data_IF_714669343153
#
_entry.id   IF_714669343153
#
_cell.length_a   1.000
_cell.length_b   1.000
_cell.length_c   1.000
_cell.angle_alpha   90.00
_cell.angle_beta   90.00
_cell.angle_gamma   90.00
#
_symmetry.space_group_name_H-M   'P 1'
#
loop_
_entity.id
_entity.type
_entity.pdbx_description
1 polymer ?
#
# COMPACT_ATOMS: atom_id res chain seq x y z
N UNK A 1 -17.74 1.79 -17.85
CA UNK A 1 -16.20 1.99 -16.86
C UNK A 1 -16.39 0.76 -16.24
N UNK A 2 -15.52 -0.61 -16.80
CA UNK A 2 -15.05 -1.28 -16.21
C UNK A 2 -13.88 -1.05 -14.78
N UNK A 3 -14.38 -1.44 -14.03
CA UNK A 3 -13.43 -0.94 -12.60
C UNK A 3 -12.49 -2.25 -13.02
N UNK A 4 -11.38 -2.41 -12.99
CA UNK A 4 -10.99 -3.40 -13.34
C UNK A 4 -10.36 -4.01 -12.17
N UNK A 5 -9.80 -5.45 -12.63
CA UNK A 5 -9.55 -6.49 -11.34
C UNK A 5 -9.00 -6.12 -10.27
N UNK A 6 -9.63 -5.86 -9.06
CA UNK A 6 -9.26 -6.14 -7.49
C UNK A 6 -7.84 -7.16 -7.68
N UNK A 7 -7.00 -6.72 -7.91
CA UNK A 7 -6.10 -7.46 -7.33
C UNK A 7 -5.76 -6.92 -5.14
N UNK A 8 -6.37 -7.37 -4.67
CA UNK A 8 -6.65 -7.32 -3.52
C UNK A 8 -5.25 -8.43 -2.77
N UNK A 9 -4.14 -7.59 -2.28
CA UNK A 9 -3.33 -8.01 -1.46
C UNK A 9 -1.71 -8.77 -2.35
N UNK A 10 -0.89 -7.88 -2.02
CA UNK A 10 0.24 -8.81 -2.39
C UNK A 10 0.89 -10.14 -1.85
N UNK A 11 -0.56 -11.02 -2.01
CA UNK A 11 -0.13 -12.06 -1.63
C UNK A 11 -0.54 -12.94 -0.33
N UNK A 12 -1.28 -12.49 0.68
CA UNK A 12 -2.09 -12.74 1.80
C UNK A 12 -2.99 -13.53 1.64
N UNK A 13 -3.25 -14.29 0.51
CA UNK A 13 -4.22 -15.15 0.18
C UNK A 13 -4.18 -16.25 -0.71
N UNK A 14 -3.01 -16.59 -1.18
CA UNK A 14 -2.59 -17.55 -1.97
C UNK A 14 -1.25 -18.78 -1.42
N UNK A 15 -1.70 -19.47 -1.36
CA UNK A 15 -0.37 -20.90 -1.03
C UNK A 15 0.34 -21.49 -2.28
N UNK A 16 -0.62 -20.69 -3.42
CA UNK A 16 0.28 -21.27 -4.70
C UNK A 16 1.19 -20.84 -5.15
N UNK A 17 2.17 -19.29 -5.01
CA UNK A 17 2.63 -18.74 -5.61
C UNK A 17 3.82 -19.04 -4.57
N UNK A 18 4.81 -19.28 -5.95
CA UNK A 18 6.51 -18.20 -5.46
C UNK A 18 6.24 -17.36 -4.19
N UNK A 19 7.28 -18.09 -3.46
CA UNK A 19 7.24 -16.37 -2.04
C UNK A 19 7.68 -15.38 -2.85
N UNK A 20 7.12 -14.27 -2.91
CA UNK A 20 7.22 -12.92 -3.40
C UNK A 20 7.82 -12.13 -1.87
N UNK A 21 8.83 -12.55 -1.69
CA UNK A 21 9.92 -12.12 -0.26
C UNK A 21 10.34 -10.52 -0.46
N UNK A 22 10.05 -9.99 -1.68
CA UNK A 22 10.50 -8.25 -1.94
C UNK A 22 9.55 -7.80 -2.99
N UNK A 23 9.55 -6.40 -2.83
CA UNK A 23 9.05 -5.59 -3.70
C UNK A 23 9.38 -5.63 -4.96
N UNK A 24 10.32 -5.86 -5.31
CA UNK A 24 11.01 -6.30 -6.83
C UNK A 24 10.27 -7.14 -7.56
N UNK A 25 10.30 -7.89 -6.75
CA UNK A 25 9.72 -9.97 -7.11
C UNK A 25 8.27 -9.33 -7.20
N UNK A 26 7.05 -8.54 -6.15
CA UNK A 26 6.13 -8.21 -6.41
C UNK A 26 6.00 -7.98 -7.95
N UNK A 27 6.89 -6.56 -8.09
CA UNK A 27 6.69 -5.58 -9.56
C UNK A 27 6.75 -6.93 -10.57
N UNK A 28 7.62 -7.71 -10.20
CA UNK A 28 7.96 -8.38 -11.86
C UNK A 28 6.86 -9.43 -12.08
N UNK A 29 6.17 -9.86 -10.69
CA UNK A 29 5.10 -10.52 -10.74
C UNK A 29 3.75 -9.62 -11.78
N UNK A 30 3.63 -8.78 -11.05
CA UNK A 30 2.54 -7.56 -11.47
C UNK A 30 2.75 -7.72 -12.98
N UNK A 31 4.17 -7.57 -13.45
CA UNK A 31 4.36 -7.05 -15.10
C UNK A 31 3.60 -8.39 -15.62
N UNK A 32 3.96 -9.82 -15.19
CA UNK A 32 3.37 -11.11 -15.91
C UNK A 32 2.35 -11.20 -16.09
N UNK A 33 1.40 -10.35 -14.92
CA UNK A 33 -0.45 -10.38 -14.55
C UNK A 33 -0.84 -9.22 -15.90
N UNK A 34 0.11 -8.49 -15.81
CA UNK A 34 -0.86 -7.12 -17.14
C UNK A 34 -0.59 -7.34 -18.16
N UNK A 35 0.44 -8.28 -18.44
CA UNK A 35 0.95 -8.95 -19.89
C UNK A 35 -0.30 -10.01 -19.86
N UNK A 36 -0.11 -10.87 -19.04
CA UNK A 36 -1.35 -12.31 -19.01
C UNK A 36 -2.47 -11.78 -19.86
N UNK A 37 -2.70 -10.98 -18.97
CA UNK A 37 -4.48 -10.07 -18.80
C UNK A 37 -4.27 -9.25 -20.22
N UNK A 38 -3.22 -8.87 -20.69
CA UNK A 38 -3.24 -7.86 -21.86
C UNK A 38 -3.53 -6.76 -21.21
N UNK A 39 -3.20 -5.81 -20.51
CA UNK A 39 -4.21 -4.55 -19.64
C UNK A 39 -2.87 -3.55 -20.25
N UNK A 40 -3.19 -2.34 -20.40
CA UNK A 40 -3.02 -1.26 -21.24
C UNK A 40 -3.61 -0.39 -20.46
N UNK A 41 -2.91 1.20 -20.52
CA UNK A 41 -3.54 2.58 -20.03
C UNK A 41 -3.43 2.40 -18.71
N UNK A 42 -3.20 1.47 -17.69
CA UNK A 42 -3.12 1.45 -16.08
C UNK A 42 -3.40 3.04 -15.35
N UNK A 43 -4.26 1.93 -14.54
CA UNK A 43 -4.49 3.65 -13.34
C UNK A 43 -4.12 2.73 -12.28
N UNK A 44 -2.55 2.53 -11.47
CA UNK A 44 -2.35 1.77 -10.42
C UNK A 44 -2.80 2.79 -9.33
N UNK A 45 -3.23 2.12 -8.33
CA UNK A 45 -3.66 2.62 -7.01
C UNK A 45 -3.37 1.90 -5.62
N UNK A 46 -2.19 1.92 -4.70
CA UNK A 46 -1.31 1.71 -3.97
C UNK A 46 -1.28 2.20 -2.56
N UNK A 47 -2.14 1.17 -1.93
CA UNK A 47 -2.00 1.52 -0.25
C UNK A 47 -0.66 0.74 0.84
N UNK A 48 -0.18 1.66 1.63
CA UNK A 48 0.72 1.44 2.02
C UNK A 48 2.08 0.54 1.48
N UNK A 49 2.43 -0.47 2.00
CA UNK A 49 3.23 -1.67 0.99
C UNK A 49 2.81 -1.40 -0.33
N UNK A 50 1.46 -1.43 -1.18
CA UNK A 50 1.43 -0.82 -2.35
C UNK A 50 1.77 0.16 -2.96
N UNK A 51 1.94 0.76 -2.33
CA UNK A 51 2.76 2.25 -2.84
C UNK A 51 4.21 1.84 -3.61
N UNK A 52 4.95 1.45 -2.67
CA UNK A 52 6.56 0.78 -3.04
C UNK A 52 6.73 -0.23 -3.83
N UNK A 53 5.13 -1.52 -4.14
CA UNK A 53 4.94 -2.01 -5.00
C UNK A 53 4.65 -1.26 -6.21
N UNK A 54 4.52 -0.40 -6.57
CA UNK A 54 3.78 0.60 -8.03
C UNK A 54 5.25 1.10 -7.96
N UNK A 55 5.72 1.47 -7.41
CA UNK A 55 7.09 2.75 -7.19
C UNK A 55 7.85 2.01 -8.43
N UNK A 56 8.25 0.53 -7.62
CA UNK A 56 9.39 -0.02 -8.21
C UNK A 56 8.59 -0.75 -9.70
N UNK A 57 7.39 -0.91 -9.77
CA UNK A 57 6.70 -1.64 -10.99
C UNK A 57 6.88 -0.31 -11.92
N UNK A 58 6.59 0.93 -11.84
CA UNK A 58 6.91 2.07 -12.44
C UNK A 58 8.46 2.78 -12.52
N UNK A 59 9.26 2.11 -11.80
CA UNK A 59 10.54 2.26 -12.47
C UNK A 59 10.96 1.09 -13.39
N UNK A 60 10.35 0.42 -13.44
CA UNK A 60 11.01 -1.15 -14.30
C UNK A 60 10.47 -1.14 -15.65
N UNK A 61 8.83 -0.90 -15.38
CA UNK A 61 7.80 -0.69 -16.57
C UNK A 61 7.11 0.42 -17.20
N UNK A 62 7.73 1.12 -17.58
CA UNK A 62 6.67 2.47 -17.90
C UNK A 62 5.91 2.33 -18.97
N UNK A 63 5.42 1.56 -20.16
CA UNK A 63 4.57 1.59 -20.94
C UNK A 63 3.78 1.42 -21.19
N UNK A 64 3.17 1.05 -19.75
CA UNK A 64 1.68 0.51 -19.37
C UNK A 64 0.91 1.37 -19.02
N UNK A 65 1.69 2.70 -18.34
CA UNK A 65 0.89 3.26 -17.02
C UNK A 65 0.31 4.56 -17.56
N UNK A 66 -0.59 4.82 -17.10
CA UNK A 66 -1.43 6.06 -17.47
C UNK A 66 -1.44 6.87 -16.45
N UNK A 67 -1.62 6.87 -15.01
CA UNK A 67 -1.82 7.25 -13.81
C UNK A 67 -1.51 6.62 -12.58
N UNK A 68 -1.00 6.90 -11.44
CA UNK A 68 -0.48 6.31 -10.41
C UNK A 68 -1.18 7.13 -9.38
N UNK A 69 -1.82 6.23 -7.88
CA UNK A 69 -2.16 6.91 -7.20
C UNK A 69 -1.19 6.56 -6.17
N UNK A 70 -1.20 7.01 -5.07
CA UNK A 70 -0.13 6.35 -3.74
C UNK A 70 -1.24 6.54 -2.70
N UNK A 71 -1.68 6.20 -1.63
CA UNK A 71 -2.30 5.97 -0.22
C UNK A 71 -1.83 5.61 0.84
N UNK A 72 -1.38 6.93 1.69
CA UNK A 72 -0.80 6.54 2.74
C UNK A 72 0.58 5.76 2.78
N UNK A 73 1.56 6.20 2.11
CA UNK A 73 2.53 5.85 1.58
C UNK A 73 3.74 6.83 1.02
N UNK A 74 5.28 6.13 0.90
CA UNK A 74 6.70 6.44 1.08
C UNK A 74 6.74 5.99 0.17
N UNK A 75 8.23 6.49 -0.02
CA UNK A 75 9.69 6.13 -0.90
C UNK A 75 10.48 5.02 -0.30
N UNK A 76 10.08 5.47 1.09
CA UNK A 76 11.09 4.31 1.92
C UNK A 76 10.06 3.85 2.99
N UNK A 77 9.83 2.99 3.76
CA UNK A 77 8.98 2.33 4.60
C UNK A 77 8.95 1.26 5.78
N UNK A 78 10.53 2.05 6.74
CA UNK A 78 11.00 1.09 7.59
C UNK A 78 9.82 0.94 8.58
N UNK A 79 10.14 -0.60 9.00
CA UNK A 79 9.11 -1.33 9.43
C UNK A 79 9.73 -1.15 10.96
N UNK A 80 9.20 -1.04 12.09
CA UNK A 80 9.26 -1.09 13.93
C UNK A 80 9.93 -2.49 14.06
N UNK A 81 11.09 -2.57 14.50
CA UNK A 81 11.67 -3.79 15.02
C UNK A 81 11.09 -5.18 15.91
N UNK A 82 9.94 -4.54 16.86
CA UNK A 82 9.11 -5.68 17.58
C UNK A 82 8.10 -6.10 16.53
N UNK A 83 7.25 -5.34 15.71
CA UNK A 83 6.18 -5.87 14.44
C UNK A 83 6.99 -6.77 13.64
N UNK A 84 8.08 -6.47 13.31
CA UNK A 84 8.88 -7.79 12.66
C UNK A 84 8.95 -9.24 13.63
N UNK A 85 9.15 -8.75 14.48
CA UNK A 85 9.74 -10.04 15.47
C UNK A 85 8.06 -10.80 15.91
N UNK A 86 7.00 -10.12 16.37
CA UNK A 86 5.74 -10.84 16.81
C UNK A 86 5.44 -11.21 15.53
N UNK A 87 5.29 -10.79 13.89
CA UNK A 87 5.01 -11.21 13.09
C UNK A 87 5.86 -12.85 12.65
N UNK A 88 7.28 -12.66 12.47
CA UNK A 88 7.76 -13.56 12.59
C UNK A 88 7.82 -15.18 13.56
N UNK A 89 7.41 -14.30 15.10
CA UNK A 89 7.00 -15.59 16.10
C UNK A 89 5.59 -16.08 15.72
N UNK A 90 5.04 -15.71 14.84
CA UNK A 90 3.17 -16.13 14.45
C UNK A 90 2.33 -15.53 15.43
N UNK A 91 3.17 -14.17 16.53
CA UNK A 91 2.13 -13.55 16.98
C UNK A 91 0.60 -13.15 16.57
N UNK A 92 -0.47 -13.12 16.86
CA UNK A 92 -1.54 -12.92 16.60
C UNK A 92 -1.79 -10.89 16.58
N UNK A 93 -0.66 -11.14 18.11
CA UNK A 93 -0.54 -9.15 18.42
C UNK A 93 -0.13 -8.71 17.29
N UNK A 94 0.81 -9.25 16.51
CA UNK A 94 1.42 -8.19 15.70
C UNK A 94 0.30 -7.39 14.58
N UNK A 95 -0.53 -8.11 13.93
CA UNK A 95 -1.69 -7.48 13.48
C UNK A 95 -2.43 -6.63 14.74
N UNK A 96 -2.41 -6.71 15.62
CA UNK A 96 -3.46 -6.17 16.90
C UNK A 96 -2.51 -4.70 17.17
N UNK A 97 -1.37 -5.28 16.61
CA UNK A 97 -0.54 -3.75 16.70
C UNK A 97 -0.69 -2.85 15.80
N UNK A 98 -0.57 -3.21 14.55
CA UNK A 98 -0.84 -2.60 12.93
C UNK A 98 -2.17 -1.84 13.24
N UNK A 99 -3.14 -2.37 13.78
CA UNK A 99 -4.54 -2.12 13.69
C UNK A 99 -4.41 -0.68 14.77
N UNK A 100 -3.82 -0.81 16.01
CA UNK A 100 -3.64 0.13 16.76
C UNK A 100 -2.86 1.74 16.03
N UNK A 101 -1.82 1.18 15.21
CA UNK A 101 -1.47 2.37 14.47
C UNK A 101 -2.34 3.03 13.31
N UNK A 102 -2.93 1.75 12.77
CA UNK A 102 -3.06 2.17 11.68
C UNK A 102 -4.59 2.99 11.53
N UNK A 103 -5.51 3.21 12.55
CA UNK A 103 -6.49 3.43 12.76
C UNK A 103 -6.53 4.67 13.80
N UNK A 104 -7.20 6.52 13.68
CA UNK A 104 -7.08 6.89 14.13
C UNK A 104 -8.38 6.92 15.07
N UNK A 105 -8.74 6.43 16.56
CA UNK A 105 -9.87 6.82 17.02
C UNK A 105 -10.62 5.24 17.05
N UNK A 106 -11.03 5.35 18.32
CA UNK A 106 -12.32 4.24 18.36
C UNK A 106 -13.37 4.43 17.53
N UNK A 107 -13.47 4.45 16.29
CA UNK A 107 -14.55 4.26 15.52
C UNK A 107 -15.45 3.39 15.56
N UNK A 108 -16.68 3.57 16.05
CA UNK A 108 -17.14 2.12 16.26
C UNK A 108 -17.99 2.16 14.53
N UNK A 109 -17.77 1.29 14.12
CA UNK A 109 -18.17 0.89 12.77
C UNK A 109 -19.69 0.32 13.02
N UNK A 110 -20.28 0.22 12.82
CA UNK A 110 -21.95 -0.22 12.40
C UNK A 110 -21.35 -1.81 11.38
N UNK A 111 -21.81 -2.76 12.43
CA UNK A 111 -21.66 -4.13 12.20
C UNK A 111 -20.44 -4.93 12.71
N UNK A 112 -19.65 -3.99 12.93
CA UNK A 112 -17.68 -4.90 13.63
C UNK A 112 -17.11 -4.01 12.54
N UNK A 113 -16.04 -3.38 13.37
CA UNK A 113 -14.87 -3.72 11.85
C UNK A 113 -14.55 -4.58 11.96
N UNK A 114 -14.25 -4.10 9.60
CA UNK A 114 -14.00 -4.68 8.97
C UNK A 114 -12.79 -5.44 8.97
N UNK A 115 -11.95 -5.22 9.46
CA UNK A 115 -10.27 -5.58 9.35
C UNK A 115 -10.22 -6.67 11.33
N UNK A 116 -11.11 -6.77 12.04
CA UNK A 116 -11.10 -7.42 13.02
C UNK A 116 -11.95 -8.53 12.71
N UNK A 117 -12.77 -9.01 11.52
CA UNK A 117 -13.54 -9.87 10.50
C UNK A 117 -12.26 -10.60 9.65
N UNK A 118 -11.21 -10.27 9.19
CA UNK A 118 -10.14 -10.61 8.93
C UNK A 118 -9.26 -11.11 9.67
N UNK A 119 -8.48 -11.08 10.52
CA UNK A 119 -7.95 -11.11 11.51
C UNK A 119 -8.42 -12.27 12.36
N UNK A 120 -10.20 -12.28 12.40
CA UNK A 120 -10.65 -13.43 13.35
C UNK A 120 -11.32 -14.65 12.14
N UNK A 121 -9.87 -14.64 10.45
CA UNK A 121 -10.01 -15.72 10.20
C UNK A 121 -8.49 -16.84 10.54
N UNK A 122 -9.23 -18.09 10.47
CA UNK A 122 -7.89 -19.09 11.02
C UNK A 122 -7.13 -19.39 10.12
N UNK A 123 -6.68 -18.45 9.16
CA UNK A 123 -5.41 -18.61 8.70
C UNK A 123 -4.27 -17.78 8.83
N UNK A 124 -3.21 -18.29 8.91
CA UNK A 124 -1.52 -18.21 8.92
C UNK A 124 -1.05 -16.78 8.78
N UNK A 125 -1.83 -15.84 8.81
CA UNK A 125 -1.42 -14.47 8.37
C UNK A 125 -0.56 -14.18 8.84
N UNK A 126 0.27 -14.23 10.00
CA UNK A 126 1.61 -13.86 10.69
C UNK A 126 2.94 -14.55 9.90
N UNK A 127 3.02 -15.60 9.25
CA UNK A 127 4.00 -16.14 8.19
C UNK A 127 4.05 -15.47 7.39
N UNK A 128 2.95 -14.91 6.20
CA UNK A 128 2.85 -14.25 5.24
C UNK A 128 3.08 -12.66 5.46
N UNK A 129 2.47 -11.86 6.56
CA UNK A 129 2.96 -11.12 7.54
C UNK A 129 4.00 -10.67 7.55
N UNK A 130 4.97 -11.61 8.48
CA UNK A 130 6.43 -11.23 8.63
C UNK A 130 7.27 -10.92 7.05
N UNK A 131 7.01 -11.46 6.18
CA UNK A 131 7.54 -11.54 4.87
C UNK A 131 7.22 -10.47 4.14
N UNK A 132 5.90 -10.16 4.23
CA UNK A 132 5.91 -8.37 3.35
C UNK A 132 6.40 -7.63 4.71
N UNK A 133 6.54 -7.22 5.77
CA UNK A 133 6.80 -6.63 6.51
C UNK A 133 8.56 -6.12 6.21
N UNK A 134 9.62 -7.49 5.80
CA UNK A 134 10.37 -7.63 5.83
C UNK A 134 10.80 -7.20 4.03
N UNK A 135 9.78 -7.21 3.27
CA UNK A 135 9.98 -6.85 2.27
C UNK A 135 9.80 -5.32 1.63
N UNK A 136 9.02 -4.60 2.60
CA UNK A 136 8.88 -3.33 2.96
C UNK A 136 9.84 -2.93 3.43
N UNK A 137 10.72 -3.52 4.92
CA UNK A 137 11.85 -2.99 5.47
C UNK A 137 13.12 -2.83 4.70
N UNK A 138 13.25 -3.89 3.53
CA UNK A 138 14.49 -3.86 3.17
C UNK A 138 14.27 -3.44 1.70
N UNK A 139 13.27 -2.63 1.42
CA UNK A 139 13.25 -2.14 -0.32
C UNK A 139 14.21 -0.79 -0.32
N UNK A 140 15.10 -0.52 -0.83
CA UNK A 140 15.83 0.85 -1.20
C UNK A 140 15.84 1.40 -2.47
N UNK A 141 14.99 0.86 -2.75
CA UNK A 141 15.29 1.68 -4.73
C UNK A 141 14.71 2.92 -4.80
N UNK A 142 13.76 3.33 -3.04
CA UNK A 142 12.42 4.10 -3.73
C UNK A 142 12.84 5.02 -3.92
N UNK A 143 13.75 5.70 -3.57
CA UNK A 143 14.73 7.34 -3.93
C UNK A 143 14.63 7.53 -5.51
N UNK A 144 15.51 6.70 -6.20
CA UNK A 144 15.58 6.73 -7.50
C UNK A 144 13.78 6.85 -8.27
N UNK A 145 13.41 5.41 -7.75
CA UNK A 145 12.12 5.21 -8.33
C UNK A 145 11.43 6.54 -8.64
N UNK A 146 10.72 7.12 -6.91
CA UNK A 146 10.48 8.27 -7.30
C UNK A 146 10.82 9.12 -8.18
N UNK A 147 12.11 9.86 -8.10
CA UNK A 147 12.19 10.89 -9.40
C UNK A 147 12.07 10.28 -10.73
N UNK A 148 11.55 9.14 -11.49
CA UNK A 148 11.93 8.67 -12.72
C UNK A 148 10.36 8.34 -12.81
N UNK A 149 9.31 8.59 -11.99
CA UNK A 149 8.12 9.06 -12.26
C UNK A 149 7.68 10.17 -13.18
N UNK A 150 7.52 9.70 -14.59
CA UNK A 150 6.81 10.58 -15.61
C UNK A 150 5.47 10.75 -15.53
N UNK A 151 4.31 9.68 -15.52
CA UNK A 151 3.01 9.94 -15.72
C UNK A 151 2.05 10.80 -14.38
N UNK A 152 1.04 11.54 -14.62
CA UNK A 152 0.15 12.02 -13.73
C UNK A 152 0.11 10.99 -12.51
N UNK A 153 0.99 12.01 -11.31
CA UNK A 153 0.33 10.94 -10.27
C UNK A 153 -0.34 11.89 -8.86
N UNK A 154 -0.97 10.84 -8.04
CA UNK A 154 -1.94 11.92 -7.14
C UNK A 154 -1.38 10.73 -5.45
N UNK A 155 -1.18 11.86 -4.44
CA UNK A 155 -0.81 11.49 -3.34
C UNK A 155 -1.78 11.76 -2.71
N UNK A 156 -2.44 10.49 -1.76
CA UNK A 156 -3.35 10.78 -0.34
C UNK A 156 -2.96 10.15 0.41
N UNK A 157 -2.83 11.30 1.86
CA UNK A 157 -2.31 11.25 2.97
C UNK A 157 -3.42 11.19 4.66
N UNK A 158 -3.18 10.47 5.12
CA UNK A 158 -4.16 10.78 6.20
C UNK A 158 -3.21 11.71 7.19
N UNK A 159 -4.16 13.29 8.06
CA UNK A 159 -3.64 14.20 8.63
C UNK A 159 -2.63 12.77 10.11
N UNK A 160 -3.57 12.59 10.40
CA UNK A 160 -3.20 11.63 11.63
C UNK A 160 -2.44 10.33 11.54
N UNK A 161 -1.94 9.88 10.40
CA UNK A 161 -0.96 8.44 10.40
C UNK A 161 0.22 8.58 11.16
N UNK A 162 -0.59 7.40 11.80
CA UNK A 162 0.46 6.98 12.55
C UNK A 162 1.94 6.08 11.94
N UNK A 163 1.74 5.10 10.98
CA UNK A 163 2.42 4.30 10.56
C UNK A 163 3.07 4.79 9.40
N UNK A 164 2.89 5.83 8.53
CA UNK A 164 3.84 6.64 7.43
C UNK A 164 3.41 7.65 7.86
N UNK A 165 4.26 8.92 9.35
CA UNK A 165 3.74 10.48 9.27
C UNK A 165 3.94 10.96 7.88
N UNK A 166 3.35 12.17 8.04
CA UNK A 166 2.64 13.13 7.14
C UNK A 166 4.11 13.78 6.32
N UNK A 167 5.27 13.99 7.42
CA UNK A 167 6.31 14.50 6.43
C UNK A 167 6.97 13.84 5.60
N UNK A 168 7.13 12.67 5.83
CA UNK A 168 7.96 11.40 4.71
C UNK A 168 6.96 11.63 3.58
N UNK A 169 5.81 11.12 3.99
CA UNK A 169 4.65 11.80 2.73
C UNK A 169 5.07 12.68 1.66
N UNK A 170 4.75 13.48 2.67
CA UNK A 170 5.64 15.60 1.71
C UNK A 170 6.69 14.87 0.87
N UNK A 171 7.79 15.02 1.58
CA UNK A 171 8.95 14.53 0.93
C UNK A 171 9.10 13.66 0.01
N UNK A 172 8.28 12.45 0.05
CA UNK A 172 7.82 11.77 -1.23
C UNK A 172 7.33 12.65 -2.23
N UNK A 173 6.19 13.20 -1.71
CA UNK A 173 5.25 14.04 -3.11
C UNK A 173 6.20 15.13 -3.78
N UNK A 174 7.73 15.82 -3.02
CA UNK A 174 8.10 16.34 -3.67
C UNK A 174 9.54 16.26 -4.98
N UNK A 175 9.85 14.42 -4.55
CA UNK A 175 10.58 14.12 -5.89
C UNK A 175 9.89 13.66 -7.06
N UNK A 176 8.45 13.57 -7.18
CA UNK A 176 7.47 13.72 -7.95
C UNK A 176 6.91 14.57 -8.68
N UNK A 177 7.71 14.95 -9.48
CA UNK A 177 7.79 16.19 -10.62
C UNK A 177 5.96 16.82 -11.31
N UNK A 178 5.25 15.77 -11.47
CA UNK A 178 3.85 15.87 -12.07
C UNK A 178 2.88 15.28 -10.90
N UNK A 179 2.81 15.44 -9.50
CA UNK A 179 1.95 14.95 -8.48
C UNK A 179 1.15 15.83 -8.09
N UNK A 180 -0.19 15.47 -7.54
CA UNK A 180 -1.05 16.28 -6.56
C UNK A 180 -1.04 15.78 -5.75
N UNK A 181 -1.13 16.12 -4.39
CA UNK A 181 -1.03 16.08 -2.92
C UNK A 181 -2.27 16.49 -2.34
N UNK A 182 -2.79 15.50 -1.53
CA UNK A 182 -4.36 15.85 -0.55
C UNK A 182 -4.06 15.18 0.70
N UNK A 183 -4.46 16.23 1.62
CA UNK A 183 -4.69 15.44 3.00
C UNK A 183 -6.04 15.78 3.69
N UNK A 184 -6.31 14.03 4.59
CA UNK A 184 -7.35 14.24 4.89
C UNK A 184 -7.58 14.56 5.90
N UNK A 185 -7.93 15.19 6.37
CA UNK A 185 -8.43 15.31 7.96
C UNK A 185 -8.88 14.39 8.90
N UNK A 186 -8.43 14.56 10.18
CA UNK A 186 -8.85 13.61 10.86
C UNK A 186 -8.41 12.11 10.40
N UNK A 187 -7.76 11.77 10.06
CA UNK A 187 -7.81 10.28 9.19
C UNK A 187 -6.11 9.89 9.76
N UNK A 188 -6.60 8.91 10.13
CA UNK A 188 -5.00 7.62 9.98
C UNK A 188 -4.45 6.92 8.63
N UNK A 189 -4.14 5.93 8.92
CA UNK A 189 -3.31 5.31 7.84
C UNK A 189 -4.71 4.74 6.96
N UNK A 190 -5.73 4.04 7.42
CA UNK A 190 -6.50 3.41 6.60
C UNK A 190 -7.38 3.98 6.50
N UNK A 191 -6.97 4.97 5.31
CA UNK A 191 -8.05 6.33 4.73
C UNK A 191 -9.09 5.58 3.70
N UNK A 192 -9.12 4.77 3.45
CA UNK A 192 -10.07 3.62 2.25
C UNK A 192 -11.35 3.05 3.30
N UNK A 193 -11.05 3.22 5.00
CA UNK A 193 -11.83 2.70 5.76
C UNK A 193 -12.59 3.88 6.70
N UNK A 194 -11.70 4.81 6.63
CA UNK A 194 -11.92 5.60 8.12
C UNK A 194 -12.54 7.39 7.24
N UNK A 195 -12.11 7.61 5.82
CA UNK A 195 -12.36 8.73 5.08
C UNK A 195 -12.86 7.98 3.46
N UNK A 196 -13.58 6.63 3.14
CA UNK A 196 -13.71 6.29 1.85
C UNK A 196 -14.36 7.50 1.04
N UNK A 197 -15.26 7.70 1.59
CA UNK A 197 -16.25 9.06 0.28
C UNK A 197 -15.31 10.03 -0.14
N UNK A 198 -14.14 10.68 0.95
CA UNK A 198 -13.46 12.02 0.81
C UNK A 198 -12.35 11.44 -0.34
N UNK A 199 -11.83 9.62 -0.51
CA UNK A 199 -10.80 9.21 -0.47
C UNK A 199 -11.04 8.90 -2.09
N UNK A 200 -12.64 8.62 -2.34
CA UNK A 200 -12.94 8.31 -3.42
C UNK A 200 -13.31 9.56 -4.69
N UNK A 201 -13.92 10.04 -3.86
CA UNK A 201 -14.36 11.59 -4.33
C UNK A 201 -12.65 12.69 -5.38
N UNK A 202 -11.64 12.26 -4.43
CA UNK A 202 -10.86 12.82 -5.03
C UNK A 202 -10.10 12.01 -6.25
N UNK A 203 -10.05 10.59 -6.23
CA UNK A 203 -10.07 9.59 -6.86
C UNK A 203 -10.23 9.59 -8.68
N UNK A 204 -11.83 10.45 -8.48
CA UNK A 204 -12.41 10.51 -9.57
C UNK A 204 -12.14 11.45 -10.05
N UNK A 205 -12.12 13.00 -9.44
CA UNK A 205 -11.71 13.57 -10.16
C UNK A 205 -10.34 13.83 -10.80
N UNK A 206 -9.32 13.06 -10.51
CA UNK A 206 -7.94 12.80 -10.85
C UNK A 206 -8.33 12.13 -12.23
#
# INVERSE_FOLDING_TARGET
YEIGVRLVGSGMCIRDRPCLDSIEKISEWLEQVFIKLNLKNLILIGHSQGCLEILEYTYKYKSRLKKLVFVGGSNKMPVHPDLIELAQNGDSDAVKLMMKWGYEGSKKFIGGNPVEKIIQSPRDISEILAVDLNACNNYSNGLNAAKKIEVPSMLIFGELDKMVNLESGKKFSDLIKNSNTHIIKGCGHMIMIEKAFEMREKILEF
#
